data_IF_978509185936
#
_entry.id   IF_978509185936
#
_cell.length_a   1.000
_cell.length_b   1.000
_cell.length_c   1.000
_cell.angle_alpha   90.00
_cell.angle_beta   90.00
_cell.angle_gamma   90.00
#
_symmetry.space_group_name_H-M   'P 1'
#
loop_
_entity.id
_entity.type
_entity.pdbx_description
1 polymer ?
#
# COMPACT_ATOMS: atom_id res chain seq x y z
N UNK A 1 0.81 15.77 -13.23
CA UNK A 1 0.20 15.57 -12.14
C UNK A 1 -0.07 13.74 -12.06
N UNK A 2 0.85 13.18 -11.17
CA UNK A 2 0.92 11.54 -11.19
C UNK A 2 0.77 11.79 -9.25
N UNK A 3 -0.07 10.75 -9.15
CA UNK A 3 -0.10 9.85 -7.52
C UNK A 3 -0.31 8.95 -7.42
N UNK A 4 -0.28 8.29 -6.42
CA UNK A 4 -0.51 6.96 -5.92
C UNK A 4 -1.51 6.88 -4.48
N UNK A 5 -2.53 6.53 -4.44
CA UNK A 5 -3.84 7.15 -3.92
C UNK A 5 -4.46 5.96 -3.00
N UNK A 6 -4.56 5.75 -1.48
CA UNK A 6 -5.54 4.89 -0.52
C UNK A 6 -6.36 5.57 -0.90
N UNK A 7 -7.78 5.18 -1.24
CA UNK A 7 -9.14 5.31 -1.36
C UNK A 7 -9.51 5.16 -0.07
N UNK A 8 -10.93 4.46 -0.40
CA UNK A 8 -11.90 3.52 1.13
C UNK A 8 -11.86 2.19 0.52
N UNK A 9 -12.33 1.45 1.40
CA UNK A 9 -13.06 0.08 1.03
C UNK A 9 -14.32 0.31 0.42
N UNK A 10 -14.91 1.34 -0.07
CA UNK A 10 -16.37 1.55 -0.99
C UNK A 10 -15.72 1.61 -2.64
N UNK A 11 -16.13 0.41 -3.39
CA UNK A 11 -16.03 0.79 -4.96
C UNK A 11 -16.33 2.25 -5.06
N UNK A 12 -17.62 2.92 -4.70
CA UNK A 12 -18.38 3.96 -5.32
C UNK A 12 -17.09 5.61 -4.95
N UNK A 13 -16.44 5.35 -4.44
CA UNK A 13 -15.06 6.06 -3.81
C UNK A 13 -14.11 5.96 -4.92
N UNK A 14 -13.88 5.12 -5.15
CA UNK A 14 -12.67 4.61 -6.27
C UNK A 14 -13.29 5.36 -7.81
N UNK A 15 -14.36 4.99 -8.12
CA UNK A 15 -15.39 5.57 -8.80
C UNK A 15 -15.36 7.32 -9.37
N UNK A 16 -15.49 7.44 -8.44
CA UNK A 16 -15.64 8.93 -7.98
C UNK A 16 -14.51 9.79 -8.05
N UNK A 17 -13.78 8.98 -7.79
CA UNK A 17 -12.36 9.40 -7.84
C UNK A 17 -11.43 9.60 -9.35
N UNK A 18 -12.16 7.65 -9.94
CA UNK A 18 -11.26 8.36 -11.06
C UNK A 18 -12.34 9.17 -12.28
N UNK A 19 -13.35 9.22 -12.07
CA UNK A 19 -14.22 10.18 -13.29
C UNK A 19 -13.71 11.57 -13.08
N UNK A 20 -13.61 12.20 -11.49
CA UNK A 20 -13.10 13.10 -11.41
C UNK A 20 -11.39 13.46 -11.83
N UNK A 21 -10.58 12.57 -11.63
CA UNK A 21 -9.17 12.45 -12.62
C UNK A 21 -9.30 12.22 -13.53
N UNK A 22 -9.99 11.48 -14.73
CA UNK A 22 -10.30 12.00 -16.32
C UNK A 22 -10.68 12.74 -16.84
N UNK A 23 -11.71 13.69 -16.12
CA UNK A 23 -12.06 15.18 -16.38
C UNK A 23 -10.78 16.20 -16.53
N UNK A 24 -10.35 15.60 -15.35
CA UNK A 24 -8.75 16.77 -14.70
C UNK A 24 -7.94 16.31 -15.72
N UNK A 25 -7.83 14.93 -16.94
CA UNK A 25 -6.87 14.63 -17.02
C UNK A 25 -5.39 13.99 -16.36
N UNK A 26 -5.47 13.51 -15.14
CA UNK A 26 -4.66 13.36 -13.90
C UNK A 26 -3.93 12.17 -14.35
N UNK A 27 -2.79 12.12 -14.31
CA UNK A 27 -2.61 10.00 -13.70
C UNK A 27 -2.56 9.99 -12.29
N UNK A 28 -3.77 8.88 -12.33
CA UNK A 28 -4.05 8.69 -10.96
C UNK A 28 -3.73 7.00 -10.86
N UNK A 29 -3.09 6.80 -9.57
CA UNK A 29 -3.34 5.22 -9.60
C UNK A 29 -4.48 4.96 -8.21
N UNK A 30 -5.12 3.80 -8.09
CA UNK A 30 -6.11 3.57 -7.01
C UNK A 30 -6.32 2.40 -7.17
N UNK A 31 -7.30 2.11 -5.88
CA UNK A 31 -7.86 0.98 -6.06
C UNK A 31 -8.92 0.89 -4.72
N UNK A 32 -10.31 0.12 -4.56
CA UNK A 32 -10.66 -0.33 -3.19
C UNK A 32 -9.59 -1.24 -2.02
N UNK A 33 -9.47 -0.42 -0.59
CA UNK A 33 -8.83 -0.83 0.30
C UNK A 33 -9.29 -2.16 0.83
N UNK A 34 -8.69 -3.42 0.78
CA UNK A 34 -8.90 -4.83 1.74
C UNK A 34 -8.95 -4.42 2.85
N UNK A 35 -9.81 -4.42 3.51
CA UNK A 35 -9.76 -4.84 5.10
C UNK A 35 -10.57 -5.85 5.44
N UNK A 36 -10.77 -7.39 6.08
CA UNK A 36 -11.99 -7.81 6.10
C UNK A 36 -11.73 -8.61 7.73
N UNK A 37 -10.72 -7.84 8.75
CA UNK A 37 -10.42 -8.30 9.95
C UNK A 37 -10.12 -6.88 11.03
N UNK A 38 -10.20 -6.99 12.29
CA UNK A 38 -9.53 -5.78 13.11
C UNK A 38 -9.57 -4.36 12.61
N UNK A 39 -10.70 -4.19 12.07
CA UNK A 39 -11.17 -2.88 11.64
C UNK A 39 -12.15 -2.46 12.01
N UNK A 40 -13.23 -1.20 11.73
CA UNK A 40 -14.31 -1.14 12.43
C UNK A 40 -15.55 -1.74 11.28
N UNK A 41 -16.59 -2.41 11.89
CA UNK A 41 -17.21 -3.48 10.86
C UNK A 41 -18.10 -2.70 9.64
N UNK A 42 -18.03 -1.73 9.43
CA UNK A 42 -18.50 -0.91 8.39
C UNK A 42 -17.72 -0.46 7.40
N UNK A 43 -16.04 -0.95 7.40
CA UNK A 43 -14.91 -0.25 6.66
C UNK A 43 -14.51 -2.08 6.30
N UNK A 44 -15.11 -3.23 6.82
CA UNK A 44 -14.69 -4.32 6.42
C UNK A 44 -15.70 -4.93 5.42
N UNK A 45 -15.00 -5.21 4.55
CA UNK A 45 -15.79 -6.39 3.16
C UNK A 45 -15.27 -7.13 3.13
N UNK A 46 -16.11 -8.68 3.23
CA UNK A 46 -15.97 -10.04 3.25
C UNK A 46 -14.96 -10.45 1.84
N UNK A 47 -13.39 -11.32 2.30
CA UNK A 47 -12.51 -11.59 1.58
C UNK A 47 -13.20 -11.72 -0.09
N UNK A 48 -13.58 -12.36 -0.69
CA UNK A 48 -14.31 -12.58 -1.87
C UNK A 48 -15.28 -11.21 -2.74
N UNK A 49 -15.85 -10.50 -1.69
CA UNK A 49 -16.64 -9.21 -2.67
C UNK A 49 -15.33 -8.24 -2.52
N UNK A 50 -14.29 -8.14 -1.39
CA UNK A 50 -13.16 -6.97 -1.47
C UNK A 50 -12.52 -7.59 -2.96
N UNK A 51 -12.42 -8.59 -3.56
CA UNK A 51 -11.12 -9.14 -4.55
C UNK A 51 -12.04 -8.83 -5.36
N UNK A 52 -13.60 -9.38 -5.35
CA UNK A 52 -14.52 -9.20 -7.10
C UNK A 52 -14.17 -7.58 -7.33
N UNK A 53 -14.64 -6.65 -5.98
CA UNK A 53 -14.78 -5.17 -6.34
C UNK A 53 -13.13 -4.73 -6.90
N UNK A 54 -12.27 -5.75 -6.58
CA UNK A 54 -11.00 -5.07 -6.84
C UNK A 54 -10.70 -5.51 -9.02
N UNK A 55 -11.05 -6.84 -9.12
CA UNK A 55 -11.35 -7.32 -10.21
C UNK A 55 -12.38 -6.35 -10.81
N UNK A 56 -13.35 -5.99 -10.86
CA UNK A 56 -14.13 -4.93 -11.29
C UNK A 56 -13.62 -3.71 -11.42
N UNK A 57 -12.82 -3.35 -10.64
CA UNK A 57 -12.53 -1.68 -10.72
C UNK A 57 -11.32 -2.03 -11.88
N UNK A 58 -10.38 -2.80 -11.75
CA UNK A 58 -9.13 -3.39 -12.97
C UNK A 58 -9.68 -3.60 -13.98
N UNK A 59 -10.89 -3.87 -14.33
CA UNK A 59 -11.50 -4.29 -16.12
C UNK A 59 -12.11 -3.13 -16.26
N UNK A 60 -12.77 -1.97 -15.64
CA UNK A 60 -13.09 -0.90 -15.74
C UNK A 60 -12.56 0.20 -16.05
N UNK A 61 -11.24 0.57 -15.27
CA UNK A 61 -10.24 1.51 -15.14
C UNK A 61 -9.08 1.46 -15.47
N UNK A 62 -8.13 -0.09 -15.35
CA UNK A 62 -6.96 -0.26 -15.61
C UNK A 62 -6.68 0.11 -17.07
N UNK A 63 -5.67 1.06 -17.27
CA UNK A 63 -5.06 1.44 -18.33
C UNK A 63 -5.90 2.53 -19.39
N UNK A 64 -7.06 2.96 -18.75
CA UNK A 64 -8.22 3.92 -18.90
C UNK A 64 -7.79 4.95 -19.06
N UNK A 65 -6.98 5.51 -20.51
CA UNK A 65 -6.71 7.28 -20.59
C UNK A 65 -5.52 7.26 -19.54
N UNK A 66 -5.13 8.15 -18.62
CA UNK A 66 -4.08 8.11 -17.93
C UNK A 66 -4.40 7.24 -16.51
N UNK A 67 -5.01 6.41 -16.00
CA UNK A 67 -5.81 6.19 -14.79
C UNK A 67 -5.23 4.57 -14.88
N UNK A 68 -4.66 3.98 -13.79
CA UNK A 68 -4.05 2.79 -13.30
C UNK A 68 -4.82 1.71 -12.03
N UNK A 69 -4.94 1.01 -11.74
CA UNK A 69 -5.52 0.39 -10.96
C UNK A 69 -4.26 -0.68 -9.66
N UNK A 70 -4.62 0.02 -8.28
CA UNK A 70 -3.70 -0.61 -7.45
C UNK A 70 -4.35 -1.46 -7.00
N UNK A 71 -3.93 -2.78 -6.56
CA UNK A 71 -4.89 -3.73 -5.81
C UNK A 71 -3.99 -3.40 -4.36
N UNK A 72 -5.19 -2.59 -3.64
CA UNK A 72 -4.35 -2.39 -2.21
C UNK A 72 -5.01 -2.78 -0.64
N UNK A 73 -4.38 -4.08 -0.32
CA UNK A 73 -4.70 -4.41 0.69
C UNK A 73 -4.34 -3.30 1.92
N UNK A 74 -4.99 -2.70 2.88
CA UNK A 74 -4.83 -1.95 4.21
C UNK A 74 -3.29 -1.58 4.63
N UNK A 75 -3.09 -3.38 5.26
CA UNK A 75 -1.63 -3.90 6.00
C UNK A 75 -2.30 -5.48 6.73
N UNK A 76 -1.31 -6.11 6.96
CA UNK A 76 -1.72 -7.30 7.29
C UNK A 76 -2.06 -7.77 8.59
N UNK A 77 -2.62 -6.53 9.25
CA UNK A 77 -3.18 -6.63 10.96
C UNK A 77 -4.57 -6.34 10.52
N UNK A 78 -4.92 -5.72 9.29
CA UNK A 78 -6.59 -5.47 8.51
C UNK A 78 -6.98 -7.05 7.58
N UNK A 79 -6.39 -7.51 7.36
CA UNK A 79 -6.40 -8.56 6.30
C UNK A 79 -6.36 -10.03 7.03
N UNK A 80 -7.13 -10.68 6.62
CA UNK A 80 -6.53 -12.75 7.29
C UNK A 80 -5.76 -12.72 5.79
N UNK A 81 -5.15 -13.84 6.48
CA UNK A 81 -4.28 -14.32 5.55
C UNK A 81 -5.21 -15.00 4.27
N UNK A 82 -5.70 -15.40 4.38
CA UNK A 82 -6.80 -15.80 3.01
C UNK A 82 -6.89 -14.48 1.92
N UNK A 83 -7.33 -13.24 2.61
CA UNK A 83 -7.27 -12.00 1.81
C UNK A 83 -6.37 -11.60 1.24
N UNK A 84 -5.07 -11.74 1.99
CA UNK A 84 -3.52 -11.31 1.65
C UNK A 84 -3.28 -12.41 0.52
N UNK A 85 -3.50 -13.62 0.78
CA UNK A 85 -3.46 -14.73 -0.19
C UNK A 85 -4.06 -14.70 -1.65
N UNK A 86 -5.44 -14.31 -1.62
CA UNK A 86 -6.53 -13.60 -2.98
C UNK A 86 -6.07 -12.69 -3.77
N UNK A 87 -5.15 -11.54 -2.68
CA UNK A 87 -4.83 -10.39 -3.46
C UNK A 87 -3.48 -10.75 -4.23
N UNK A 88 -2.87 -11.64 -3.35
CA UNK A 88 -1.77 -11.89 -4.53
C UNK A 88 -1.74 -12.67 -5.46
N UNK A 89 -3.03 -13.87 -5.49
CA UNK A 89 -3.36 -14.40 -6.58
C UNK A 89 -3.78 -13.48 -7.80
N UNK A 90 -4.30 -12.34 -7.03
CA UNK A 90 -4.76 -11.40 -8.03
C UNK A 90 -3.69 -10.54 -8.79
N UNK A 91 -2.72 -10.15 -8.22
CA UNK A 91 -1.63 -9.84 -8.51
C UNK A 91 -1.20 -10.15 -9.24
N UNK A 92 -0.79 -11.55 -9.45
CA UNK A 92 0.16 -12.28 -10.37
C UNK A 92 -0.63 -12.94 -11.44
N UNK A 93 -2.15 -12.54 -11.60
CA UNK A 93 -2.75 -12.37 -12.98
C UNK A 93 -2.71 -11.59 -13.86
N UNK A 94 -2.19 -9.97 -13.51
CA UNK A 94 -1.47 -9.38 -14.09
C UNK A 94 -0.19 -9.04 -14.25
N UNK A 95 0.11 -7.91 -15.39
CA UNK A 95 1.89 -7.86 -15.69
C UNK A 95 1.96 -6.39 -15.26
N UNK A 96 0.77 -5.55 -15.23
CA UNK A 96 1.10 -4.05 -15.08
C UNK A 96 -0.02 -3.56 -14.03
N UNK A 97 -0.49 -3.90 -13.51
CA UNK A 97 -1.37 -3.59 -12.70
C UNK A 97 -0.79 -3.40 -10.99
N UNK A 98 -0.79 -2.38 -10.67
CA UNK A 98 -0.01 -1.39 -9.13
C UNK A 98 -0.61 -2.46 -7.89
N UNK A 99 0.68 -2.77 -7.01
CA UNK A 99 -0.38 -2.99 -5.28
C UNK A 99 0.66 -1.87 -4.53
N UNK A 100 -0.25 -1.61 -3.59
CA UNK A 100 -0.17 -0.80 -2.20
C UNK A 100 -0.29 -1.24 -0.88
N UNK A 101 0.41 -1.21 0.27
CA UNK A 101 -0.10 -1.29 1.36
C UNK A 101 1.10 -0.58 2.34
N UNK A 102 0.66 -0.75 3.27
CA UNK A 102 1.48 0.15 4.60
C UNK A 102 2.66 -1.09 5.09
N UNK A 103 3.76 -0.99 5.38
CA UNK A 103 4.61 -1.95 6.27
C UNK A 103 5.79 -1.27 7.03
N UNK A 104 5.09 -1.86 8.08
CA UNK A 104 6.59 -1.53 9.65
C UNK A 104 6.71 -0.13 10.17
N UNK A 105 5.46 0.77 9.83
CA UNK A 105 5.50 1.88 10.07
C UNK A 105 6.17 2.19 12.04
N UNK A 106 5.41 1.84 12.81
CA UNK A 106 5.62 1.63 14.25
C UNK A 106 5.95 0.20 14.83
N UNK A 107 6.69 0.47 16.24
CA UNK A 107 6.84 -0.66 16.78
C UNK A 107 6.18 -1.79 17.13
N UNK A 108 4.92 -0.89 17.75
CA UNK A 108 3.25 -1.85 18.50
C UNK A 108 2.72 -2.35 16.87
N UNK A 109 2.90 -2.10 15.78
CA UNK A 109 2.58 -2.38 14.56
C UNK A 109 3.01 -3.97 14.27
N UNK A 110 4.60 -3.67 14.36
CA UNK A 110 5.34 -4.67 13.83
C UNK A 110 5.51 -6.02 14.93
N UNK A 111 5.12 -5.39 15.81
CA UNK A 111 4.94 -6.84 17.16
C UNK A 111 3.71 -7.41 17.02
N UNK A 112 2.75 -7.03 16.74
CA UNK A 112 1.62 -7.51 16.42
C UNK A 112 1.50 -7.92 15.31
N UNK A 113 2.04 -8.03 14.25
CA UNK A 113 1.95 -8.52 13.31
C UNK A 113 3.01 -10.16 13.19
N UNK A 114 3.50 -9.86 14.33
CA UNK A 114 4.43 -11.40 14.22
C UNK A 114 3.88 -11.80 15.41
N UNK A 115 2.65 -11.37 15.43
CA UNK A 115 1.53 -12.00 17.15
C UNK A 115 0.42 -13.32 16.00
N UNK A 116 0.31 -12.25 14.88
CA UNK A 116 -0.46 -12.93 14.08
C UNK A 116 0.07 -13.51 13.01
N UNK A 117 1.29 -13.64 12.73
CA UNK A 117 1.83 -14.08 11.68
C UNK A 117 3.28 -14.93 12.09
N UNK A 118 3.22 -15.44 13.13
CA UNK A 118 4.08 -16.28 13.96
C UNK A 118 5.62 -16.83 13.38
N UNK A 119 4.46 -17.70 12.29
CA UNK A 119 6.03 -18.70 11.34
C UNK A 119 6.25 -17.66 10.31
N UNK A 120 6.44 -16.18 10.36
CA UNK A 120 7.17 -15.68 9.55
C UNK A 120 8.12 -15.15 10.10
N UNK A 121 9.20 -14.76 9.39
CA UNK A 121 10.77 -14.46 10.18
C UNK A 121 10.69 -13.06 10.35
N UNK A 122 9.76 -12.03 9.37
CA UNK A 122 9.84 -10.21 9.70
C UNK A 122 8.45 -10.05 9.06
N UNK A 123 8.17 -9.06 9.06
CA UNK A 123 6.66 -8.60 8.65
C UNK A 123 6.99 -8.55 7.02
N UNK A 124 7.62 -7.83 6.29
CA UNK A 124 7.99 -8.21 5.21
C UNK A 124 8.06 -9.83 4.71
N UNK A 125 8.33 -10.88 5.36
CA UNK A 125 8.49 -12.15 5.14
C UNK A 125 6.96 -12.09 4.83
N UNK A 126 5.61 -12.21 5.56
CA UNK A 126 4.04 -12.18 5.18
C UNK A 126 3.63 -11.92 3.34
N UNK A 127 4.27 -10.91 3.26
CA UNK A 127 3.52 -10.26 2.04
C UNK A 127 4.98 -10.45 0.76
N UNK A 128 6.03 -11.56 1.24
CA UNK A 128 6.54 -12.10 0.24
C UNK A 128 5.98 -13.88 0.01
N UNK A 129 5.67 -14.26 0.93
CA UNK A 129 4.77 -15.44 1.04
C UNK A 129 3.68 -15.47 0.24
N UNK A 130 2.91 -14.35 0.43
CA UNK A 130 1.66 -14.23 -0.28
C UNK A 130 1.64 -13.72 -1.70
N UNK A 131 3.22 -13.27 -2.32
CA UNK A 131 3.27 -13.30 -3.57
C UNK A 131 2.67 -11.33 -3.68
N UNK A 132 2.93 -10.96 -2.55
CA UNK A 132 2.52 -9.44 -2.86
C UNK A 132 3.59 -8.27 -2.93
N UNK A 133 4.71 -8.96 -3.45
CA UNK A 133 5.81 -8.29 -3.73
C UNK A 133 6.60 -8.04 -5.44
N UNK A 134 7.03 -7.15 -5.83
CA UNK A 134 7.49 -6.82 -7.20
C UNK A 134 7.45 -5.45 -7.91
N UNK A 135 7.90 -5.22 -8.75
CA UNK A 135 8.89 -3.92 -9.25
C UNK A 135 7.58 -2.89 -9.50
N UNK A 136 5.96 -3.15 -9.35
CA UNK A 136 4.32 -2.51 -9.03
C UNK A 136 3.94 -2.13 -7.97
N UNK A 137 4.76 -2.63 -6.99
CA UNK A 137 4.20 -2.94 -5.27
C UNK A 137 5.19 -2.04 -4.93
N UNK A 138 4.46 -0.90 -4.32
CA UNK A 138 4.62 0.45 -3.06
C UNK A 138 4.30 0.14 -1.78
N UNK A 139 5.34 0.05 -0.66
CA UNK A 139 4.96 -0.40 0.70
C UNK A 139 4.84 1.23 1.45
N UNK A 140 4.36 2.02 2.04
CA UNK A 140 4.27 2.58 2.52
C UNK A 140 4.85 2.62 3.86
N UNK A 141 5.90 3.77 4.39
CA UNK A 141 6.67 4.04 5.81
C UNK A 141 8.01 3.38 5.37
N UNK A 142 7.97 1.94 5.85
CA UNK A 142 8.80 1.08 6.32
C UNK A 142 9.99 1.53 7.18
N UNK A 143 9.49 1.94 7.77
CA UNK A 143 10.78 2.16 8.82
C UNK A 143 11.42 1.16 9.97
N UNK A 144 10.65 0.28 10.36
CA UNK A 144 11.48 -1.19 10.98
C UNK A 144 11.46 -1.98 10.23
N UNK A 145 12.31 -2.24 9.50
CA UNK A 145 13.29 -2.98 8.68
C UNK A 145 14.51 -3.81 8.92
N UNK A 146 14.65 -5.10 8.88
CA UNK A 146 15.59 -5.58 9.31
C UNK A 146 16.74 -6.14 7.78
N UNK A 147 17.75 -5.50 8.02
CA UNK A 147 18.89 -5.67 6.63
C UNK A 147 18.15 -7.19 5.59
N UNK A 148 17.84 -8.30 6.20
CA UNK A 148 17.18 -9.70 5.42
C UNK A 148 15.91 -9.09 4.76
N UNK A 149 15.37 -8.07 5.17
CA UNK A 149 13.73 -7.47 4.31
C UNK A 149 14.21 -6.13 3.28
N UNK A 150 15.35 -5.28 3.80
CA UNK A 150 16.06 -4.53 2.57
C UNK A 150 16.58 -5.53 1.28
N UNK A 151 17.09 -6.65 1.67
CA UNK A 151 17.98 -7.60 0.59
C UNK A 151 16.39 -7.95 -0.56
N UNK A 152 14.84 -8.36 0.50
CA UNK A 152 14.20 -8.91 -0.36
C UNK A 152 13.39 -7.66 -1.41
N UNK A 153 13.79 -6.25 -1.00
CA UNK A 153 13.21 -4.94 -1.59
C UNK A 153 13.95 -4.88 -2.72
N UNK A 154 15.24 -4.89 -2.41
CA UNK A 154 15.97 -5.16 -3.91
C UNK A 154 15.65 -6.07 -4.45
N UNK A 155 15.69 -7.62 -4.47
CA UNK A 155 15.72 -8.85 -5.47
C UNK A 155 14.07 -8.76 -5.84
N UNK A 156 12.92 -8.34 -5.39
CA UNK A 156 11.96 -7.98 -5.99
C UNK A 156 11.34 -6.81 -6.76
N UNK A 157 12.69 -5.51 -6.64
CA UNK A 157 12.23 -4.33 -6.86
C UNK A 157 11.31 -3.52 -6.52
N UNK A 158 10.37 -4.10 -5.68
CA UNK A 158 9.43 -3.64 -4.62
C UNK A 158 9.87 -2.14 -4.02
N UNK A 159 9.29 -0.50 -3.99
CA UNK A 159 9.88 0.28 -3.56
C UNK A 159 9.08 0.65 -2.43
N UNK A 160 9.78 2.12 -1.76
CA UNK A 160 9.15 2.18 -0.62
C UNK A 160 8.51 3.50 -0.39
N UNK A 161 7.34 4.05 -0.24
CA UNK A 161 6.74 5.43 0.01
C UNK A 161 7.05 5.70 1.46
N UNK A 162 8.16 7.17 1.20
CA UNK A 162 8.50 7.89 2.74
C UNK A 162 7.32 8.51 2.80
N UNK A 163 6.97 8.94 4.25
CA UNK A 163 5.78 9.69 4.50
C UNK A 163 6.83 10.60 5.75
N UNK A 164 7.23 11.51 5.44
CA UNK A 164 8.11 12.20 6.85
C UNK A 164 7.21 12.94 7.92
N UNK A 165 5.93 13.46 7.00
CA UNK A 165 5.19 14.94 7.90
C UNK A 165 4.21 13.26 8.46
N UNK A 166 3.94 12.76 8.49
CA UNK A 166 2.92 11.72 8.88
C UNK A 166 3.81 10.58 9.85
N UNK A 167 4.90 10.54 9.69
CA UNK A 167 5.75 9.28 10.60
C UNK A 167 5.69 10.46 11.85
N UNK A 168 6.75 12.06 11.37
CA UNK A 168 7.32 12.35 12.82
C UNK A 168 5.59 13.06 13.80
N UNK A 169 4.33 13.10 12.99
CA UNK A 169 4.03 13.54 13.45
C UNK A 169 2.97 12.54 14.26
N UNK A 170 2.94 11.50 14.00
CA UNK A 170 1.96 10.29 14.78
C UNK A 170 3.45 9.84 15.59
N UNK A 171 4.32 10.20 15.38
CA UNK A 171 6.05 9.61 16.15
C UNK A 171 6.15 8.53 15.95
N UNK A 172 5.49 7.93 14.83
CA UNK A 172 5.75 6.64 14.52
C UNK A 172 7.65 6.02 14.18
N UNK A 173 8.05 7.61 13.86
CA UNK A 173 9.82 6.82 13.66
C UNK A 173 10.47 7.57 12.64
N UNK A 174 11.94 7.34 12.97
CA UNK A 174 12.62 8.16 11.56
C UNK A 174 12.79 7.16 10.53
N UNK A 175 12.62 7.50 9.30
CA UNK A 175 12.93 6.86 8.24
C UNK A 175 14.30 6.55 7.83
N UNK A 176 15.43 5.51 7.31
CA UNK A 176 16.42 5.59 6.95
C UNK A 176 16.69 5.70 5.49
N UNK A 177 16.68 7.19 5.23
CA UNK A 177 16.41 7.56 4.01
C UNK A 177 17.91 6.67 3.09
N UNK A 178 19.08 7.34 3.43
CA UNK A 178 19.93 6.69 3.04
C UNK A 178 20.29 5.22 3.18
N UNK A 179 20.19 4.22 3.80
CA UNK A 179 19.70 3.07 3.71
C UNK A 179 18.99 2.51 2.63
N UNK A 180 17.67 3.03 2.59
CA UNK A 180 16.41 2.30 2.04
C UNK A 180 16.93 2.85 0.41
N UNK A 181 17.82 4.20 -0.24
CA UNK A 181 17.92 4.09 -1.60
C UNK A 181 19.47 3.39 -1.49
N UNK A 182 19.78 2.68 -0.75
CA UNK A 182 21.08 1.77 -1.19
C UNK A 182 20.41 0.28 -1.55
N UNK A 183 19.08 0.15 -1.23
CA UNK A 183 18.39 -1.16 -1.95
C UNK A 183 17.51 -1.12 -2.88
N UNK A 184 16.72 -0.06 -2.65
CA UNK A 184 15.26 0.38 -3.34
C UNK A 184 15.24 1.58 -3.96
N UNK A 185 14.16 1.78 -4.81
CA UNK A 185 13.52 2.95 -5.30
C UNK A 185 12.97 3.84 -4.17
N UNK A 186 12.46 4.96 -3.49
CA UNK A 186 11.84 5.90 -2.64
C UNK A 186 11.22 7.09 -3.16
N UNK A 187 9.81 6.93 -3.08
CA UNK A 187 9.13 7.88 -3.33
C UNK A 187 8.39 8.32 -2.02
N UNK A 188 8.24 9.80 -2.12
CA UNK A 188 7.42 11.08 -1.12
C UNK A 188 6.18 10.90 -1.38
N UNK A 189 5.97 10.87 0.04
CA UNK A 189 3.87 10.85 0.00
C UNK A 189 3.54 11.75 1.22
N UNK A 190 2.57 12.52 0.84
CA UNK A 190 1.91 13.30 1.94
C UNK A 190 1.38 12.69 3.13
N UNK A 191 0.62 11.43 2.71
CA UNK A 191 0.11 10.80 3.85
C UNK A 191 -0.99 11.32 4.71
N UNK A 192 -1.66 12.63 3.58
CA UNK A 192 -2.84 13.27 4.40
C UNK A 192 -3.46 12.60 5.02
N UNK A 193 -3.92 13.02 6.71
CA UNK A 193 -4.77 12.35 7.48
C UNK A 193 -4.67 12.34 8.46
N UNK A 194 -3.35 11.01 8.27
CA UNK A 194 -1.95 11.10 9.24
C UNK A 194 -0.97 12.63 9.13
N UNK A 195 -0.74 13.00 7.57
CA UNK A 195 0.22 13.78 7.50
C UNK A 195 -0.89 14.73 7.38
N UNK A 196 0.22 16.18 7.89
CA UNK A 196 -0.23 17.27 7.95
C UNK A 196 -0.57 17.98 7.05
N UNK A 197 -0.69 17.61 5.71
CA UNK A 197 -1.01 18.69 4.61
C UNK A 197 -0.61 18.18 3.21
N UNK A 198 -1.62 18.58 2.75
CA UNK A 198 -1.88 17.85 1.22
C UNK A 198 -0.58 18.67 0.37
N UNK A 199 0.24 19.71 0.89
CA UNK A 199 1.40 20.15 -0.22
C UNK A 199 2.81 18.99 -0.03
N UNK A 200 3.11 18.69 -1.07
CA UNK A 200 4.22 18.10 -1.27
C UNK A 200 5.24 18.86 -0.81
N UNK A 201 5.63 19.83 -1.11
CA UNK A 201 6.17 20.70 -0.75
C UNK A 201 6.79 21.25 1.13
N UNK A 202 5.36 21.06 1.11
CA UNK A 202 5.53 21.09 3.03
C UNK A 202 5.96 19.68 3.21
N UNK A 203 5.56 18.69 2.32
CA UNK A 203 6.23 17.24 3.22
C UNK A 203 7.61 17.40 3.28
N UNK A 204 8.14 17.77 1.95
CA UNK A 204 9.67 17.52 1.52
C UNK A 204 10.77 18.08 2.18
N UNK A 205 10.45 19.64 3.42
CA UNK A 205 10.65 20.28 3.41
C UNK A 205 10.69 19.97 5.48
N UNK A 206 10.23 18.78 5.47
CA UNK A 206 10.81 17.70 6.54
C UNK A 206 11.75 16.96 6.54
#
# INVERSE_FOLDING_TARGET
TTALVFATSHPESVEAFFLESEKLKTRMITGNVLMDTNAPEHLCVSTEQGIRNSQDIIDKWHNRGRQHVAITPRFAITSTPRQLQMAGELYASYDDVYLQTHLAENRDEVAFVRELYPNHKGYLDVYADMSLLGRYTTLAHGIYLETSEYEVLRDTGTQIAHCPTSNLFLGSGLFDLPKTLSYTGVSIATDVGAGTSLSMLTTLNE
#
